data_IF_398398971308
#
_entry.id   IF_398398971308
#
_cell.length_a   1.000
_cell.length_b   1.000
_cell.length_c   1.000
_cell.angle_alpha   90.00
_cell.angle_beta   90.00
_cell.angle_gamma   90.00
#
_symmetry.space_group_name_H-M   'P 1'
#
loop_
_entity.id
_entity.type
_entity.pdbx_description
1 polymer ?
#
# COMPACT_ATOMS: atom_id res chain seq x y z
N UNK A 1 -3.97 3.34 -20.67
CA UNK A 1 -2.76 2.31 -21.60
C UNK A 1 -1.85 2.88 -22.14
N UNK A 2 -1.82 3.99 -22.08
CA UNK A 2 -0.33 5.05 -22.58
C UNK A 2 0.69 5.02 -21.04
N UNK A 3 0.05 5.47 -20.29
CA UNK A 3 0.68 5.44 -18.80
C UNK A 3 1.85 4.66 -18.92
N UNK A 4 1.53 3.29 -18.56
CA UNK A 4 2.54 1.80 -18.46
C UNK A 4 3.30 1.86 -19.49
N UNK A 5 2.91 1.75 -20.57
CA UNK A 5 4.15 2.06 -22.07
C UNK A 5 4.93 3.14 -22.08
N UNK A 6 4.58 3.96 -21.68
CA UNK A 6 5.46 5.27 -21.24
C UNK A 6 6.70 5.40 -20.18
N UNK A 7 5.73 4.65 -18.94
CA UNK A 7 6.67 4.27 -17.61
C UNK A 7 8.11 3.27 -18.19
N UNK A 8 7.53 2.27 -19.02
CA UNK A 8 8.34 1.21 -19.53
C UNK A 8 9.57 1.61 -20.23
N UNK A 9 8.84 3.03 -21.36
CA UNK A 9 9.75 3.24 -22.15
C UNK A 9 11.08 4.39 -21.32
N UNK A 10 10.52 4.78 -20.47
CA UNK A 10 11.48 5.55 -19.64
C UNK A 10 12.50 4.86 -19.08
N UNK A 11 11.90 3.84 -18.77
CA UNK A 11 12.94 2.64 -17.96
C UNK A 11 14.44 1.97 -19.13
N UNK A 12 13.29 1.99 -20.44
CA UNK A 12 14.50 1.70 -21.38
C UNK A 12 15.17 2.86 -21.63
N UNK A 13 15.02 3.93 -21.87
CA UNK A 13 15.96 4.83 -22.16
C UNK A 13 17.00 5.25 -21.22
N UNK A 14 16.53 4.79 -20.11
CA UNK A 14 17.35 5.36 -18.64
C UNK A 14 18.40 4.09 -18.81
N UNK A 15 18.44 3.04 -19.43
CA UNK A 15 18.96 1.74 -19.34
C UNK A 15 20.17 2.38 -20.39
N UNK A 16 19.72 2.43 -21.51
CA UNK A 16 20.30 2.72 -22.87
C UNK A 16 21.19 4.04 -22.73
N UNK A 17 20.64 5.20 -21.84
CA UNK A 17 21.86 6.27 -21.51
C UNK A 17 22.82 5.87 -20.69
N UNK A 18 22.78 5.32 -19.34
CA UNK A 18 23.80 4.17 -18.77
C UNK A 18 24.87 3.82 -19.45
N UNK A 19 24.10 2.86 -20.49
CA UNK A 19 25.31 1.75 -20.99
C UNK A 19 26.05 3.13 -22.38
N UNK A 20 25.59 3.92 -22.24
CA UNK A 20 26.07 4.95 -23.12
C UNK A 20 27.07 5.88 -22.51
N UNK A 21 26.77 6.22 -21.63
CA UNK A 21 27.65 7.12 -20.41
C UNK A 21 28.41 6.40 -20.20
N UNK A 22 28.49 5.01 -19.47
CA UNK A 22 29.50 4.62 -19.14
C UNK A 22 30.47 3.34 -19.75
N UNK A 23 31.63 3.85 -20.55
CA UNK A 23 32.04 2.51 -21.25
C UNK A 23 32.17 1.75 -21.08
N UNK A 24 32.44 1.10 -19.62
CA UNK A 24 32.34 -0.72 -19.28
C UNK A 24 31.19 -1.15 -18.55
N UNK A 25 29.87 -0.48 -18.42
CA UNK A 25 29.09 -1.23 -17.75
C UNK A 25 28.41 -2.19 -18.98
N UNK A 26 28.32 -3.52 -18.13
CA UNK A 26 27.82 -4.67 -19.06
C UNK A 26 26.55 -4.30 -18.70
N UNK A 27 25.34 -4.84 -19.57
CA UNK A 27 23.77 -5.20 -19.36
C UNK A 27 23.31 -6.64 -18.23
N UNK A 28 24.39 -6.86 -18.03
CA UNK A 28 24.49 -8.33 -17.03
C UNK A 28 24.56 -7.51 -15.30
N UNK A 29 25.44 -6.38 -15.59
CA UNK A 29 25.88 -5.64 -14.08
C UNK A 29 24.90 -4.78 -13.51
N UNK A 30 23.68 -4.20 -14.82
CA UNK A 30 22.60 -3.50 -14.27
C UNK A 30 21.68 -4.67 -14.16
N UNK A 31 21.95 -5.73 -14.42
CA UNK A 31 20.69 -6.69 -14.20
C UNK A 31 21.10 -6.89 -12.60
N UNK A 32 22.12 -7.41 -12.28
CA UNK A 32 22.18 -8.03 -11.33
C UNK A 32 22.18 -6.98 -10.61
N UNK A 33 22.34 -5.61 -10.35
CA UNK A 33 21.94 -4.74 -9.33
C UNK A 33 20.15 -4.70 -9.28
N UNK A 34 19.36 -4.62 -10.58
CA UNK A 34 18.48 -4.72 -10.28
C UNK A 34 17.48 -6.05 -9.52
N UNK A 35 18.33 -7.05 -9.44
CA UNK A 35 18.04 -8.48 -9.02
C UNK A 35 18.33 -8.34 -7.69
N UNK A 36 19.29 -7.76 -7.60
CA UNK A 36 19.89 -7.30 -5.80
C UNK A 36 19.05 -6.26 -5.09
N UNK A 37 18.82 -5.48 -5.93
CA UNK A 37 17.26 -4.27 -5.02
C UNK A 37 15.90 -5.29 -5.14
N UNK A 38 15.91 -6.19 -6.02
CA UNK A 38 14.57 -6.73 -6.13
C UNK A 38 14.40 -7.85 -4.49
N UNK A 39 15.55 -8.50 -4.28
CA UNK A 39 15.88 -9.22 -3.05
C UNK A 39 15.91 -8.32 -2.20
N UNK A 40 16.51 -7.60 -1.82
CA UNK A 40 16.19 -6.55 -1.07
C UNK A 40 14.86 -6.03 -0.23
N UNK A 41 14.18 -5.64 -1.29
CA UNK A 41 12.64 -5.37 -1.33
C UNK A 41 12.00 -6.64 -0.68
N UNK A 42 12.55 -7.86 -1.33
CA UNK A 42 11.27 -9.10 -1.05
C UNK A 42 12.09 -9.18 0.89
N UNK A 43 12.89 -9.27 0.69
CA UNK A 43 13.61 -9.31 2.10
C UNK A 43 12.94 -8.57 3.58
N UNK A 44 12.91 -6.95 2.89
CA UNK A 44 12.29 -6.19 4.17
C UNK A 44 10.39 -6.44 3.71
N UNK A 45 10.06 -6.99 2.34
CA UNK A 45 8.70 -7.27 2.37
C UNK A 45 8.04 -8.30 3.80
N UNK A 46 9.25 -9.85 3.33
CA UNK A 46 9.08 -10.97 4.10
C UNK A 46 8.98 -10.32 5.33
N UNK A 47 9.93 -9.71 6.25
CA UNK A 47 10.29 -9.19 7.29
C UNK A 47 8.56 -8.41 7.61
N UNK A 48 8.33 -7.56 7.54
CA UNK A 48 7.18 -6.76 7.39
C UNK A 48 5.95 -7.95 7.45
N UNK A 49 5.67 -8.86 6.64
CA UNK A 49 4.88 -10.04 6.60
C UNK A 49 5.03 -10.37 8.15
N UNK A 50 6.16 -10.80 8.18
CA UNK A 50 6.80 -11.91 9.91
C UNK A 50 5.85 -10.73 11.26
N UNK A 51 5.76 -9.87 11.11
CA UNK A 51 5.77 -8.82 11.90
C UNK A 51 4.17 -8.73 12.03
N UNK A 52 3.11 -9.02 11.06
CA UNK A 52 1.43 -8.72 11.13
C UNK A 52 0.82 -10.36 10.71
N UNK A 53 1.53 -11.03 11.69
CA UNK A 53 0.66 -12.67 12.01
C UNK A 53 -0.67 -12.22 12.82
N UNK A 54 -1.75 -13.17 12.46
CA UNK A 54 -3.07 -13.59 13.26
C UNK A 54 -2.72 -13.93 14.73
N UNK A 55 -2.65 -13.20 15.69
CA UNK A 55 -2.56 -13.81 16.93
C UNK A 55 -3.82 -14.27 18.09
N UNK A 56 -5.01 -13.89 17.25
CA UNK A 56 -6.38 -14.16 17.97
C UNK A 56 -7.24 -14.05 17.26
N UNK A 57 -8.82 -14.40 16.84
CA UNK A 57 -9.87 -14.27 16.52
C UNK A 57 -10.85 -14.46 16.74
N UNK A 58 -11.65 -13.70 16.82
CA UNK A 58 -13.15 -12.56 17.64
C UNK A 58 -13.94 -12.67 17.04
N UNK A 59 -15.24 -13.35 17.15
CA UNK A 59 -16.20 -13.18 16.75
C UNK A 59 -17.21 -12.23 17.35
N UNK A 60 -17.71 -11.06 17.51
CA UNK A 60 -18.39 -10.07 17.69
C UNK A 60 -20.27 -9.75 17.23
N UNK A 61 -20.86 -10.16 17.86
CA UNK A 61 -21.99 -10.09 17.69
C UNK A 61 -23.05 -10.97 16.46
N UNK A 62 -22.12 -12.04 15.96
CA UNK A 62 -22.12 -12.53 15.01
C UNK A 62 -21.51 -12.31 13.51
N UNK A 63 -21.53 -10.72 13.30
CA UNK A 63 -21.99 -9.99 12.33
C UNK A 63 -20.36 -9.39 11.86
N UNK A 64 -19.36 -9.23 12.93
CA UNK A 64 -18.01 -8.91 12.94
C UNK A 64 -16.94 -9.88 13.25
N UNK A 65 -16.04 -10.07 12.40
CA UNK A 65 -14.40 -10.52 12.97
C UNK A 65 -13.85 -9.87 13.22
N UNK A 66 -13.23 -9.75 14.66
CA UNK A 66 -11.98 -9.04 14.59
C UNK A 66 -10.65 -10.33 14.68
N UNK A 67 -9.71 -9.83 14.63
CA UNK A 67 -7.89 -10.18 14.41
C UNK A 67 -7.42 -9.00 15.41
N UNK A 68 -7.19 -9.44 16.20
CA UNK A 68 -5.92 -8.90 16.89
C UNK A 68 -4.37 -9.28 16.25
N UNK A 69 -3.34 -8.74 15.71
CA UNK A 69 -2.07 -9.09 14.74
C UNK A 69 -0.85 -9.21 15.93
N UNK A 70 -0.01 -9.89 16.07
CA UNK A 70 0.94 -10.06 16.88
C UNK A 70 1.49 -8.83 17.24
N UNK A 71 1.72 -7.49 16.15
CA UNK A 71 2.65 -6.40 16.58
C UNK A 71 1.33 -5.66 17.44
N UNK A 72 -0.01 -5.82 17.42
CA UNK A 72 -0.83 -5.22 18.62
C UNK A 72 -2.15 -4.21 17.62
N UNK A 73 -1.52 -4.62 16.28
CA UNK A 73 -2.61 -4.22 15.11
C UNK A 73 -3.51 -4.77 15.21
N UNK A 74 -4.78 -4.05 15.11
CA UNK A 74 -6.35 -4.44 14.36
C UNK A 74 -7.02 -4.76 13.29
N UNK A 75 -7.45 -6.25 12.82
CA UNK A 75 -7.96 -5.99 11.76
C UNK A 75 -9.31 -6.50 11.57
N UNK A 76 -10.45 -5.91 11.60
CA UNK A 76 -12.03 -6.11 11.43
C UNK A 76 -12.46 -6.16 10.56
N UNK A 77 -13.52 -7.13 10.15
CA UNK A 77 -14.18 -7.40 8.78
C UNK A 77 -15.60 -6.96 9.33
N UNK A 78 -16.51 -6.48 8.48
CA UNK A 78 -18.01 -6.13 8.90
C UNK A 78 -18.51 -6.80 7.54
N UNK A 79 -19.67 -7.79 7.64
CA UNK A 79 -19.76 -8.68 6.67
C UNK A 79 -21.12 -7.89 6.92
N UNK A 80 -22.01 -7.43 7.67
CA UNK A 80 -23.73 -7.17 7.56
C UNK A 80 -22.85 -5.22 6.61
N UNK A 81 -22.40 -5.28 6.76
CA UNK A 81 -22.36 -3.41 6.18
C UNK A 81 -21.41 -3.57 5.12
N UNK A 82 -20.71 -4.72 4.64
CA UNK A 82 -19.83 -4.58 3.52
C UNK A 82 -18.57 -3.87 3.57
N UNK A 83 -17.64 -3.49 4.63
CA UNK A 83 -16.56 -3.44 4.92
C UNK A 83 -15.75 -3.77 5.38
N UNK A 84 -14.02 -3.74 5.27
CA UNK A 84 -12.84 -4.45 6.26
C UNK A 84 -12.27 -2.77 6.58
N UNK A 85 -11.76 -2.93 8.35
CA UNK A 85 -10.20 -2.15 8.24
C UNK A 85 -9.78 -3.01 9.12
N UNK A 86 -8.51 -1.89 8.93
CA UNK A 86 -6.80 -2.17 9.78
C UNK A 86 -6.68 -0.75 10.76
N UNK A 87 -6.55 -0.85 11.78
CA UNK A 87 -6.06 0.03 12.35
C UNK A 87 -4.65 -0.70 13.15
N UNK A 88 -3.79 0.50 12.23
CA UNK A 88 -2.43 0.45 12.42
C UNK A 88 -1.83 0.86 14.23
N UNK A 89 -1.42 -0.11 15.04
CA UNK A 89 -0.98 0.63 16.48
C UNK A 89 0.00 1.33 16.60
N UNK A 90 1.24 1.49 15.40
CA UNK A 90 2.32 1.98 15.27
C UNK A 90 2.39 3.53 14.40
N UNK A 91 1.56 3.51 13.58
CA UNK A 91 1.20 4.68 12.93
C UNK A 91 -0.34 5.36 13.67
N UNK A 92 -1.01 4.97 14.36
CA UNK A 92 -2.05 5.34 14.98
C UNK A 92 -3.36 5.27 13.64
N UNK A 93 -2.77 4.93 12.31
CA UNK A 93 -4.33 5.26 11.23
C UNK A 93 -4.87 4.36 11.11
N UNK A 94 -6.04 4.34 10.79
CA UNK A 94 -7.46 3.35 10.33
C UNK A 94 -7.32 3.46 8.95
N UNK A 95 -7.34 2.59 8.43
CA UNK A 95 -7.70 1.93 7.40
C UNK A 95 -9.23 0.97 6.67
N UNK A 96 -9.84 2.12 6.14
CA UNK A 96 -11.07 1.15 5.89
C UNK A 96 -10.88 0.65 4.16
N UNK A 97 -11.81 -0.41 4.16
CA UNK A 97 -11.97 -0.46 2.54
C UNK A 97 -13.28 -1.10 2.30
N UNK A 98 -14.07 -0.91 1.74
CA UNK A 98 -15.67 -0.68 1.12
C UNK A 98 -15.70 -1.58 0.51
N UNK A 99 -16.45 -2.29 0.16
CA UNK A 99 -16.94 -3.54 -1.26
C UNK A 99 -17.50 -3.11 -2.44
N UNK A 100 -17.73 -1.98 -2.48
CA UNK A 100 -17.13 -0.92 -4.13
C UNK A 100 -16.06 -0.67 -4.07
N UNK A 101 -14.69 -0.70 -3.86
CA UNK A 101 -13.87 -0.74 -3.99
C UNK A 101 -12.88 0.68 -3.74
N UNK A 102 -13.83 1.30 -2.39
CA UNK A 102 -13.18 2.84 -1.90
C UNK A 102 -12.31 2.51 -1.00
N UNK A 103 -10.97 3.31 -0.86
CA UNK A 103 -10.12 2.82 0.37
C UNK A 103 -10.70 4.27 1.17
N UNK A 104 -10.45 4.40 2.69
CA UNK A 104 -10.52 5.37 3.58
C UNK A 104 -9.47 5.27 4.79
N UNK A 105 -8.58 6.25 4.51
CA UNK A 105 -7.27 6.11 5.64
C UNK A 105 -7.41 7.74 6.37
N UNK A 106 -7.64 7.08 7.47
CA UNK A 106 -8.02 8.37 8.80
C UNK A 106 -6.84 8.05 9.59
N UNK A 107 -6.17 9.51 9.45
CA UNK A 107 -4.66 10.01 10.41
C UNK A 107 -5.14 10.17 11.44
N UNK A 108 -3.77 10.12 12.40
CA UNK A 108 -4.01 11.02 14.22
C UNK A 108 -4.54 12.03 14.12
N UNK A 109 -4.85 13.04 13.44
CA UNK A 109 -4.82 14.62 13.27
C UNK A 109 -6.27 14.62 12.60
N UNK A 110 -7.32 13.87 12.30
CA UNK A 110 -8.31 13.95 11.53
C UNK A 110 -8.42 13.87 10.13
N UNK A 111 -7.22 13.78 9.23
CA UNK A 111 -6.90 13.98 8.20
C UNK A 111 -7.85 12.75 7.20
N UNK A 112 -8.49 12.86 6.46
CA UNK A 112 -8.72 11.89 5.67
C UNK A 112 -8.14 11.64 4.33
N UNK A 113 -7.48 10.35 3.95
CA UNK A 113 -7.21 10.21 2.54
C UNK A 113 -8.69 9.10 2.05
N UNK A 114 -9.30 9.89 0.58
CA UNK A 114 -10.17 8.88 -0.02
C UNK A 114 -10.10 8.48 -1.31
N UNK A 115 -9.51 7.27 -1.55
CA UNK A 115 -9.05 7.07 -3.03
C UNK A 115 -10.05 6.28 -3.84
N UNK A 116 -10.61 6.61 -4.45
CA UNK A 116 -11.97 6.06 -5.30
C UNK A 116 -11.42 4.71 -6.51
N UNK A 117 -12.69 4.00 -6.39
CA UNK A 117 -11.93 2.91 -7.41
C UNK A 117 -11.15 3.07 -9.07
N UNK A 118 -12.24 4.38 -9.50
CA UNK A 118 -11.19 5.04 -10.49
C UNK A 118 -10.08 5.54 -10.21
N UNK A 119 -9.08 5.43 -8.98
CA UNK A 119 -7.85 6.01 -8.75
C UNK A 119 -7.87 7.09 -8.34
N UNK A 120 -9.53 7.85 -8.28
CA UNK A 120 -9.11 9.17 -7.81
C UNK A 120 -8.75 9.57 -6.23
N UNK A 121 -7.95 10.75 -5.83
CA UNK A 121 -8.10 10.92 -4.42
C UNK A 121 -8.42 11.88 -4.00
N UNK A 122 -8.93 12.22 -2.95
CA UNK A 122 -9.73 12.83 -2.36
C UNK A 122 -9.05 13.09 -0.78
N UNK A 123 -8.63 14.22 -0.54
CA UNK A 123 -7.84 14.78 0.84
C UNK A 123 -8.93 15.56 1.71
N UNK A 124 -9.68 15.18 2.73
CA UNK A 124 -10.45 15.73 4.12
C UNK A 124 -9.43 16.46 5.08
N UNK A 125 -9.42 17.42 5.03
CA UNK A 125 -8.55 18.15 6.23
C UNK A 125 -10.50 18.28 7.55
N UNK A 126 -11.40 18.57 6.94
CA UNK A 126 -12.28 18.83 8.10
C UNK A 126 -13.73 18.26 7.39
N UNK A 127 -14.87 18.06 8.21
CA UNK A 127 -16.01 17.52 7.82
C UNK A 127 -16.52 18.36 6.65
N UNK A 128 -15.99 19.42 6.24
CA UNK A 128 -16.33 20.58 5.19
C UNK A 128 -15.74 21.38 4.17
N UNK A 129 -14.47 20.86 4.26
CA UNK A 129 -13.28 20.78 3.20
C UNK A 129 -13.00 19.93 2.68
N UNK A 130 -13.09 20.09 1.00
CA UNK A 130 -12.35 19.37 0.13
C UNK A 130 -10.67 19.93 -1.03
N UNK A 131 -9.85 19.05 -0.78
CA UNK A 131 -8.93 19.15 -1.75
C UNK A 131 -9.02 18.22 -2.60
N UNK A 132 -9.09 18.19 -3.89
CA UNK A 132 -9.61 17.47 -4.90
C UNK A 132 -8.10 17.57 -5.85
N UNK A 133 -7.39 16.61 -5.48
CA UNK A 133 -6.30 16.28 -6.18
C UNK A 133 -5.93 15.27 -7.62
#
# INVERSE_FOLDING_TARGET
MDGILKERLSVIDRLIQKIRDEKEVRVTDILKEEIDRLKRLNAEYEEVLSKKKVKSKEEIKGNKIKYTLSDGSIYVINKTKNYKYLYDINTSIITYEFGNGQIERTFPFGIKEIRMPDGKIVIKSSEKEYDLL
#
